data_IF_001165975023
#
_entry.id   IF_001165975023
#
_cell.length_a   1.000
_cell.length_b   1.000
_cell.length_c   1.000
_cell.angle_alpha   90.00
_cell.angle_beta   90.00
_cell.angle_gamma   90.00
#
_symmetry.space_group_name_H-M   'P 1'
#
loop_
_entity.id
_entity.type
_entity.pdbx_description
1 polymer ?
#
# COMPACT_ATOMS: atom_id res chain seq x y z
N UNK A 1 4.64 21.24 -4.39
CA UNK A 1 5.22 21.20 -2.70
C UNK A 1 5.27 22.76 -2.61
N UNK A 2 6.53 23.73 -2.79
CA UNK A 2 6.77 25.25 -2.23
C UNK A 2 5.49 26.01 -2.21
N UNK A 3 4.30 26.05 -3.60
CA UNK A 3 3.25 27.02 -3.56
C UNK A 3 2.31 26.34 -2.33
N UNK A 4 2.51 25.23 -2.25
CA UNK A 4 1.37 24.89 -0.74
C UNK A 4 1.74 25.06 0.77
N UNK A 5 3.10 25.34 0.50
CA UNK A 5 3.41 25.99 2.11
C UNK A 5 3.50 27.75 2.06
N UNK A 6 3.11 28.43 0.85
CA UNK A 6 3.01 29.91 0.67
C UNK A 6 1.77 30.18 0.63
N UNK A 7 0.81 29.34 0.29
CA UNK A 7 -0.53 29.91 0.07
C UNK A 7 -0.96 29.46 0.89
N UNK A 8 -1.37 28.44 2.48
CA UNK A 8 -1.51 28.15 3.17
C UNK A 8 -2.71 26.71 2.70
N UNK A 9 -3.04 25.52 3.40
CA UNK A 9 -3.80 24.36 2.74
C UNK A 9 -5.59 24.93 2.56
N UNK A 10 -5.80 26.06 1.38
CA UNK A 10 -7.11 25.81 1.18
C UNK A 10 -7.84 24.63 0.87
N UNK A 11 -8.31 24.06 1.96
CA UNK A 11 -8.69 23.15 2.26
C UNK A 11 -9.72 22.13 1.12
N UNK A 12 -10.33 23.36 -0.04
CA UNK A 12 -11.41 23.40 -0.24
C UNK A 12 -11.27 22.80 -1.52
N UNK A 13 -10.07 22.48 -2.07
CA UNK A 13 -9.99 21.33 -3.93
C UNK A 13 -10.44 20.67 -3.31
N UNK A 14 -11.12 19.61 -4.13
CA UNK A 14 -11.51 18.61 -4.04
C UNK A 14 -10.36 17.83 -4.76
N UNK A 15 -9.31 18.28 -5.34
CA UNK A 15 -7.87 17.47 -5.82
C UNK A 15 -7.32 17.13 -4.34
N UNK A 16 -7.37 17.64 -3.26
CA UNK A 16 -6.22 17.75 -1.91
C UNK A 16 -7.10 16.30 -1.69
N UNK A 17 -8.26 16.24 -1.41
CA UNK A 17 -8.97 14.53 -0.79
C UNK A 17 -8.76 13.76 -1.57
N UNK A 18 -9.19 14.01 -3.09
CA UNK A 18 -8.58 12.60 -3.87
C UNK A 18 -7.43 11.71 -4.19
N UNK A 19 -6.24 13.15 -3.37
CA UNK A 19 -4.98 12.72 -3.44
C UNK A 19 -4.52 11.88 -1.87
N UNK A 20 -4.96 12.00 -0.65
CA UNK A 20 -4.97 11.61 0.29
C UNK A 20 -5.87 10.09 0.81
N UNK A 21 -7.23 10.41 0.11
CA UNK A 21 -7.89 9.24 0.58
C UNK A 21 -7.54 7.69 -0.27
N UNK A 22 -6.69 7.95 -1.33
CA UNK A 22 -6.80 6.26 -1.53
C UNK A 22 -5.34 6.19 -0.61
N UNK A 23 -4.24 6.41 0.08
CA UNK A 23 -3.67 6.43 0.93
C UNK A 23 -3.88 5.73 2.03
N UNK A 24 -5.25 5.92 2.52
CA UNK A 24 -5.52 5.75 3.64
C UNK A 24 -6.21 3.90 3.60
N UNK A 25 -6.23 3.66 2.29
CA UNK A 25 -6.52 2.19 1.50
C UNK A 25 -5.27 1.42 1.40
N UNK A 26 -4.14 1.89 0.83
CA UNK A 26 -2.99 1.52 0.97
C UNK A 26 -2.59 0.87 2.37
N UNK A 27 -2.50 1.61 3.50
CA UNK A 27 -2.53 1.68 4.83
C UNK A 27 -3.14 0.19 5.16
N UNK A 28 -4.31 0.19 5.14
CA UNK A 28 -5.21 -0.61 5.57
C UNK A 28 -4.86 -2.08 4.87
N UNK A 29 -4.82 -1.87 3.67
CA UNK A 29 -4.11 -3.24 3.30
C UNK A 29 -2.97 -3.46 3.64
N UNK A 30 -1.90 -2.47 3.82
CA UNK A 30 -0.90 -3.61 4.19
C UNK A 30 -0.75 -3.76 5.59
N UNK A 31 -1.61 -2.87 6.03
CA UNK A 31 -1.52 -3.18 7.92
C UNK A 31 -1.66 -4.78 8.45
N UNK A 32 -3.23 -5.06 7.08
CA UNK A 32 -3.88 -6.60 8.30
C UNK A 32 -4.75 -6.92 6.93
N UNK A 33 -4.25 -8.14 6.86
CA UNK A 33 -5.40 -9.27 6.38
C UNK A 33 -7.00 -9.09 6.87
N UNK A 34 -7.36 -8.74 5.36
CA UNK A 34 -9.23 -8.37 5.90
C UNK A 34 -9.84 -8.80 4.73
N UNK A 35 -10.90 -9.40 4.57
CA UNK A 35 -12.18 -9.14 3.26
C UNK A 35 -12.59 -8.05 2.66
N UNK A 36 -12.18 -6.97 3.51
CA UNK A 36 -12.23 -5.55 2.99
C UNK A 36 -11.02 -5.23 1.91
N UNK A 37 -9.98 -5.69 2.04
CA UNK A 37 -9.23 -6.12 0.96
C UNK A 37 -9.42 -6.73 -0.30
N UNK A 38 -10.19 -7.21 -0.18
CA UNK A 38 -10.98 -8.06 -1.54
C UNK A 38 -11.97 -6.87 -2.28
N UNK A 39 -12.93 -6.47 -1.17
CA UNK A 39 -14.20 -5.91 -1.77
C UNK A 39 -14.00 -4.32 -2.18
N UNK A 40 -13.19 -3.78 -1.54
CA UNK A 40 -12.26 -2.40 -2.02
C UNK A 40 -12.01 -2.65 -3.24
N UNK A 41 -10.88 -3.04 -4.56
CA UNK A 41 -10.43 -3.07 -5.42
C UNK A 41 -11.47 -3.47 -6.35
N UNK A 42 -12.75 -4.64 -5.71
CA UNK A 42 -13.90 -5.11 -6.27
C UNK A 42 -14.87 -3.86 -6.85
N UNK A 43 -15.43 -3.42 -5.61
CA UNK A 43 -16.17 -2.18 -6.21
C UNK A 43 -15.31 -0.99 -7.08
N UNK A 44 -14.02 -0.85 -6.50
CA UNK A 44 -13.45 0.28 -7.58
C UNK A 44 -13.71 -0.12 -9.04
N UNK A 45 -13.77 -1.24 -9.14
CA UNK A 45 -13.54 -1.90 -10.69
C UNK A 45 -15.18 -1.54 -11.29
N UNK A 46 -16.10 -1.98 -11.02
CA UNK A 46 -17.33 -1.94 -10.71
C UNK A 46 -17.76 -0.21 -10.67
N UNK A 47 -17.13 0.64 -10.13
CA UNK A 47 -17.46 2.02 -9.95
C UNK A 47 -17.03 2.64 -11.25
N UNK A 48 -15.66 2.41 -11.63
CA UNK A 48 -15.23 2.75 -13.19
C UNK A 48 -15.42 2.06 -14.48
N UNK A 49 -16.04 0.89 -14.31
CA UNK A 49 -16.50 0.50 -15.21
C UNK A 49 -18.11 0.90 -15.77
N UNK A 50 -18.92 1.46 -14.54
CA UNK A 50 -20.01 2.22 -14.25
C UNK A 50 -19.60 3.13 -15.31
N UNK A 51 -19.06 3.89 -15.30
CA UNK A 51 -18.45 5.21 -15.63
C UNK A 51 -18.52 5.06 -17.50
N UNK A 52 -19.43 5.93 -18.01
CA UNK A 52 -19.23 5.84 -19.78
C UNK A 52 -17.93 5.49 -19.94
N UNK A 53 -16.76 6.49 -19.71
CA UNK A 53 -15.66 6.59 -20.25
C UNK A 53 -15.02 5.33 -19.94
N UNK A 54 -15.36 5.16 -18.45
CA UNK A 54 -14.87 3.89 -18.33
C UNK A 54 -15.40 2.48 -18.94
N UNK A 55 -16.30 2.65 -19.60
CA UNK A 55 -16.86 1.70 -20.08
C UNK A 55 -15.62 1.31 -21.63
N UNK A 56 -15.28 2.18 -21.98
CA UNK A 56 -14.74 2.42 -23.41
C UNK A 56 -13.36 2.14 -22.97
N UNK A 57 -12.34 1.98 -21.91
CA UNK A 57 -11.01 1.40 -21.40
C UNK A 57 -11.34 0.48 -20.03
N UNK A 58 -12.05 -0.58 -20.42
CA UNK A 58 -12.58 -1.53 -19.65
C UNK A 58 -11.54 -2.12 -19.26
N UNK A 59 -10.50 -2.77 -19.42
CA UNK A 59 -9.24 -3.73 -19.61
C UNK A 59 -8.77 -2.26 -18.57
N UNK A 60 -8.13 -1.27 -17.91
CA UNK A 60 -7.60 -0.48 -17.63
C UNK A 60 -7.90 -0.77 -15.97
N UNK A 61 -8.69 -1.15 -15.08
CA UNK A 61 -9.01 -1.60 -14.20
C UNK A 61 -8.66 -3.03 -13.98
N UNK A 62 -8.42 -3.62 -14.86
CA UNK A 62 -7.54 -5.40 -14.79
C UNK A 62 -6.27 -5.25 -13.51
N UNK A 63 -5.61 -4.02 -13.74
CA UNK A 63 -4.80 -3.75 -12.90
C UNK A 63 -5.01 -4.08 -11.83
N UNK A 64 -6.25 -3.82 -10.84
CA UNK A 64 -7.06 -3.92 -9.75
C UNK A 64 -7.57 -5.37 -9.53
N UNK A 65 -7.16 -6.34 -10.44
CA UNK A 65 -7.64 -7.89 -9.88
C UNK A 65 -5.71 -7.72 -9.27
N UNK A 66 -5.16 -6.86 -9.49
CA UNK A 66 -3.48 -7.47 -9.02
C UNK A 66 -3.70 -7.51 -7.32
N UNK A 67 -4.17 -6.26 -6.38
CA UNK A 67 -4.33 -6.63 -5.44
C UNK A 67 -5.17 -7.47 -4.72
N UNK A 68 -6.08 -8.34 -5.25
CA UNK A 68 -6.84 -9.24 -4.98
C UNK A 68 -5.57 -10.54 -5.22
N UNK A 69 -5.27 -11.15 -6.24
CA UNK A 69 -4.23 -11.74 -6.31
C UNK A 69 -2.80 -11.93 -5.07
N UNK A 70 -2.39 -10.43 -4.93
CA UNK A 70 -1.41 -10.41 -3.97
C UNK A 70 -2.21 -10.74 -2.56
N UNK A 71 -3.32 -10.40 -2.27
CA UNK A 71 -4.03 -10.90 -0.93
C UNK A 71 -3.88 -12.47 -0.99
N UNK A 72 -3.31 -13.45 -1.37
CA UNK A 72 -3.18 -14.57 -1.39
C UNK A 72 -1.69 -14.67 -0.76
N UNK A 73 -0.82 -14.08 -1.65
CA UNK A 73 0.54 -14.20 -1.61
C UNK A 73 1.15 -13.42 -0.08
N UNK A 74 0.55 -12.20 0.11
CA UNK A 74 1.40 -11.30 1.25
C UNK A 74 1.42 -11.99 1.97
N UNK A 75 1.13 -12.59 2.74
CA UNK A 75 1.97 -13.21 3.85
C UNK A 75 3.30 -13.92 3.72
N UNK A 76 3.61 -14.74 2.84
CA UNK A 76 4.73 -14.84 2.25
C UNK A 76 5.93 -13.73 1.79
N UNK A 77 5.37 -13.16 1.04
CA UNK A 77 6.07 -12.21 0.22
C UNK A 77 5.72 -10.56 0.48
N UNK A 78 7.17 -9.81 1.08
CA UNK A 78 6.61 -8.55 1.35
C UNK A 78 6.46 -7.54 -0.32
N UNK A 79 6.66 -8.35 -1.23
CA UNK A 79 6.53 -7.83 -2.33
C UNK A 79 4.95 -7.82 -3.22
N UNK A 80 4.37 -8.97 -2.33
CA UNK A 80 3.08 -9.24 -2.72
C UNK A 80 2.64 -8.26 -1.98
N UNK A 81 2.67 -7.96 -0.94
CA UNK A 81 2.11 -6.93 0.53
C UNK A 81 2.41 -5.52 -0.33
N UNK A 82 3.45 -5.08 -0.73
CA UNK A 82 3.49 -3.78 -1.14
C UNK A 82 3.07 -3.53 -2.29
N UNK A 83 3.00 -4.67 -3.20
CA UNK A 83 2.35 -4.74 -4.52
C UNK A 83 0.56 -4.04 -4.23
N UNK A 84 0.06 -5.39 -3.65
CA UNK A 84 -0.99 -5.50 -3.55
C UNK A 84 -1.37 -3.64 -2.88
N UNK A 85 -0.95 -3.45 -1.93
CA UNK A 85 -1.09 -2.19 -1.28
C UNK A 85 -0.73 -0.67 -2.09
N UNK A 86 0.13 -0.54 -3.00
CA UNK A 86 0.12 0.73 -3.84
C UNK A 86 -0.85 0.04 -4.93
N UNK A 87 -1.70 -1.09 -5.40
CA UNK A 87 -2.42 -1.17 -6.49
C UNK A 87 -4.10 -1.28 -5.63
N UNK A 88 -3.93 -1.04 -4.55
CA UNK A 88 -5.16 -0.75 -3.79
C UNK A 88 -5.63 1.17 -3.49
N UNK A 89 -4.52 1.64 -3.26
CA UNK A 89 -4.43 3.42 -3.55
C UNK A 89 -4.78 3.35 -5.23
N UNK A 90 -4.25 3.07 -5.99
CA UNK A 90 -4.31 3.13 -7.44
C UNK A 90 -5.94 2.67 -7.77
N UNK A 91 -6.32 1.30 -7.21
CA UNK A 91 -8.13 1.48 -7.64
C UNK A 91 -8.77 2.48 -6.95
N UNK A 92 -8.52 2.77 -6.05
CA UNK A 92 -9.40 3.52 -4.72
C UNK A 92 -9.11 5.24 -5.90
N UNK A 93 -8.10 5.65 -6.17
CA UNK A 93 -7.89 6.65 -6.65
C UNK A 93 -8.67 6.88 -8.49
N UNK A 94 -7.98 5.60 -9.31
CA UNK A 94 -8.73 5.83 -10.15
C UNK A 94 -10.31 5.57 -10.57
N UNK A 95 -10.87 4.85 -9.67
CA UNK A 95 -12.17 5.14 -8.98
C UNK A 95 -12.98 6.17 -8.95
N UNK A 96 -12.39 7.27 -8.01
CA UNK A 96 -12.73 8.43 -7.86
C UNK A 96 -12.15 9.78 -9.17
N UNK A 97 -11.04 9.23 -9.59
CA UNK A 97 -10.67 10.33 -10.54
C UNK A 97 -11.11 10.34 -11.90
N UNK A 98 -12.00 9.70 -12.08
CA UNK A 98 -12.84 8.86 -13.38
C UNK A 98 -14.14 9.64 -13.00
N UNK A 99 -14.49 9.79 -12.07
CA UNK A 99 -16.28 10.44 -11.62
C UNK A 99 -15.74 11.54 -11.34
N UNK A 100 -14.87 12.14 -10.94
CA UNK A 100 -14.34 13.92 -10.92
C UNK A 100 -13.58 14.65 -11.67
N UNK A 101 -13.24 13.82 -12.67
CA UNK A 101 -12.45 14.66 -13.83
C UNK A 101 -12.61 14.15 -15.13
N UNK A 102 -13.17 13.45 -15.24
CA UNK A 102 -14.07 12.30 -16.31
C UNK A 102 -12.98 12.84 -17.93
N UNK A 103 -11.70 12.58 -17.53
CA UNK A 103 -10.45 12.32 -18.43
C UNK A 103 -10.88 11.32 -19.42
N UNK A 104 -10.57 12.10 -20.54
CA UNK A 104 -11.28 11.70 -21.79
C UNK A 104 -10.00 10.29 -21.64
N UNK A 105 -10.57 8.88 -22.95
CA UNK A 105 -9.60 7.63 -23.25
C UNK A 105 -8.85 7.50 -23.64
N UNK A 106 -8.23 8.40 -24.25
CA UNK A 106 -6.69 8.16 -24.86
C UNK A 106 -5.56 8.99 -23.68
N UNK A 107 -6.18 9.68 -22.80
CA UNK A 107 -5.43 9.72 -21.26
C UNK A 107 -5.39 8.44 -20.65
N UNK A 108 -6.71 7.48 -19.79
CA UNK A 108 -6.12 6.87 -20.00
C UNK A 108 -5.29 5.68 -19.96
N UNK A 109 -5.37 5.80 -21.92
CA UNK A 109 -4.23 4.78 -22.26
C UNK A 109 -3.02 4.91 -22.03
N UNK A 110 -2.48 6.09 -22.51
CA UNK A 110 -0.98 7.29 -22.09
C UNK A 110 -0.64 6.20 -20.93
N UNK A 111 -1.61 6.13 -19.66
CA UNK A 111 -1.02 6.32 -18.21
C UNK A 111 -0.71 4.62 -17.62
N UNK A 112 -1.42 3.57 -18.84
CA UNK A 112 -0.94 2.03 -18.80
C UNK A 112 0.57 2.14 -18.21
N UNK A 113 1.62 2.49 -19.21
CA UNK A 113 2.54 2.37 -18.77
C UNK A 113 3.25 3.20 -17.61
N UNK A 114 2.88 4.24 -17.34
CA UNK A 114 3.10 5.17 -16.16
C UNK A 114 2.60 4.16 -14.67
N UNK A 115 1.83 3.65 -14.90
CA UNK A 115 0.85 2.96 -13.39
C UNK A 115 1.60 1.68 -13.33
N UNK A 116 2.37 1.27 -14.40
CA UNK A 116 3.31 -0.10 -14.78
C UNK A 116 4.52 0.31 -13.90
N UNK A 117 5.24 1.29 -14.20
CA UNK A 117 6.55 2.00 -13.85
C UNK A 117 6.57 2.80 -12.03
N UNK A 118 5.05 3.40 -12.05
CA UNK A 118 5.14 4.12 -10.88
C UNK A 118 5.06 3.11 -9.69
N UNK A 119 3.59 2.02 -10.13
CA UNK A 119 3.47 1.19 -9.14
C UNK A 119 4.63 0.31 -8.80
N UNK A 120 5.35 -0.59 -9.73
CA UNK A 120 7.00 -1.26 -9.24
C UNK A 120 7.59 -0.05 -9.19
N UNK A 121 7.81 0.90 -8.99
CA UNK A 121 8.39 2.17 -7.93
C UNK A 121 8.14 1.84 -6.20
N UNK A 122 7.09 2.08 -6.38
CA UNK A 122 6.34 2.22 -5.07
C UNK A 122 6.70 1.00 -4.33
N UNK A 123 6.39 -0.34 -5.20
CA UNK A 123 6.04 -1.54 -4.63
C UNK A 123 7.28 -1.63 -4.21
N UNK A 124 9.11 -1.14 -4.39
CA UNK A 124 10.10 -1.46 -4.18
C UNK A 124 10.14 -0.29 -3.16
N UNK A 125 9.98 0.80 -3.12
CA UNK A 125 9.86 2.11 -2.11
C UNK A 125 9.49 1.07 -0.54
N UNK A 126 8.49 1.07 -0.73
CA UNK A 126 7.81 0.55 0.26
C UNK A 126 8.37 -0.74 1.34
N UNK A 127 8.91 -1.50 0.48
CA UNK A 127 9.65 -2.52 1.01
C UNK A 127 10.59 -2.49 0.97
N UNK A 128 11.65 -1.82 0.83
CA UNK A 128 13.28 -1.05 1.09
C UNK A 128 12.96 -0.63 2.25
N UNK A 129 11.63 0.55 2.40
CA UNK A 129 11.59 1.44 3.37
C UNK A 129 11.45 0.20 4.77
N UNK A 130 10.04 -0.31 4.51
CA UNK A 130 9.99 -1.35 5.44
C UNK A 130 11.14 -2.03 6.28
N UNK A 131 12.09 -2.92 5.33
CA UNK A 131 12.87 -3.69 5.95
C UNK A 131 13.61 -2.64 6.55
N UNK A 132 14.24 -1.34 6.10
CA UNK A 132 15.42 -0.42 7.25
C UNK A 132 14.52 0.31 8.07
N UNK A 133 13.32 0.33 8.29
CA UNK A 133 12.58 0.84 9.48
C UNK A 133 12.33 -0.01 10.36
N UNK A 134 12.06 -1.44 9.98
CA UNK A 134 11.94 -2.40 10.90
C UNK A 134 13.19 -2.63 11.31
N UNK A 135 14.37 -2.83 10.63
CA UNK A 135 15.52 -2.76 11.08
C UNK A 135 16.38 -2.05 12.46
N UNK A 136 16.26 -0.86 12.11
CA UNK A 136 16.53 0.18 12.34
C UNK A 136 15.66 0.40 13.89
N UNK A 137 14.46 0.22 14.19
CA UNK A 137 13.16 -0.02 14.91
C UNK A 137 14.35 -1.53 16.04
N UNK A 138 14.42 -2.36 15.42
CA UNK A 138 15.08 -3.51 16.55
C UNK A 138 16.22 -3.41 16.92
N UNK A 139 17.25 -2.49 16.08
CA UNK A 139 18.64 -1.99 16.53
C UNK A 139 18.15 -1.24 17.67
N UNK A 140 17.13 -0.04 17.36
CA UNK A 140 17.09 1.16 18.68
C UNK A 140 16.75 0.01 20.01
N UNK A 141 15.96 -0.61 19.93
CA UNK A 141 15.56 -1.51 20.83
C UNK A 141 16.45 -2.37 21.87
N UNK A 142 17.31 -2.94 21.11
CA UNK A 142 18.35 -4.17 21.41
C UNK A 142 18.89 -2.62 22.35
N UNK A 143 19.16 -1.77 21.80
CA UNK A 143 20.29 -0.51 22.61
C UNK A 143 19.25 -0.12 23.38
N UNK A 144 17.80 -0.78 24.18
CA UNK A 144 17.55 -0.08 25.06
C UNK A 144 16.70 1.41 25.09
N UNK A 145 17.48 1.88 23.74
CA UNK A 145 16.42 3.58 23.54
C UNK A 145 15.17 3.80 23.17
N UNK A 146 14.27 2.54 23.31
CA UNK A 146 13.06 2.92 22.60
C UNK A 146 12.29 1.60 23.79
N UNK A 147 11.39 1.69 24.39
CA UNK A 147 10.16 0.84 25.16
C UNK A 147 9.28 0.47 23.96
N UNK A 148 9.53 -0.35 23.14
CA UNK A 148 8.52 -0.72 22.20
C UNK A 148 7.38 -1.43 22.42
N UNK A 149 6.15 -0.86 22.80
CA UNK A 149 5.05 -1.30 22.96
C UNK A 149 4.62 -2.62 21.96
N UNK A 150 5.28 -2.19 21.14
CA UNK A 150 4.14 -2.46 19.51
C UNK A 150 5.66 -3.65 18.83
N UNK A 151 4.78 -4.77 18.04
CA UNK A 151 5.26 -5.60 17.24
C UNK A 151 6.42 -5.53 16.00
N UNK A 152 7.48 -5.67 16.42
CA UNK A 152 8.95 -6.31 15.22
C UNK A 152 8.85 -7.47 14.91
N UNK A 153 8.76 -7.11 13.19
CA UNK A 153 8.51 -8.43 12.16
C UNK A 153 10.07 -8.86 12.05
N UNK A 154 10.17 -9.92 12.90
CA UNK A 154 11.62 -10.49 13.28
C UNK A 154 11.85 -11.54 11.74
N UNK A 155 10.80 -11.64 10.59
CA UNK A 155 11.24 -12.43 9.67
C UNK A 155 12.13 -11.24 8.82
N UNK A 156 11.97 -10.00 8.78
CA UNK A 156 12.63 -8.90 8.01
C UNK A 156 13.63 -8.44 8.95
N UNK A 157 14.44 -8.87 10.10
CA UNK A 157 15.55 -8.09 11.04
C UNK A 157 16.88 -9.10 10.50
N UNK A 158 17.41 -8.12 10.61
CA UNK A 158 19.05 -8.46 10.30
C UNK A 158 19.38 -9.99 11.20
N UNK A 159 19.97 -10.91 10.87
CA UNK A 159 20.45 -12.08 11.94
C UNK A 159 20.96 -11.34 13.19
N UNK A 160 22.29 -10.72 13.46
CA UNK A 160 22.18 -10.12 14.92
C UNK A 160 21.22 -9.09 15.57
N UNK A 161 20.25 -8.67 15.10
CA UNK A 161 18.85 -8.07 15.55
C UNK A 161 18.02 -9.72 15.92
N UNK A 162 17.74 -10.25 15.60
CA UNK A 162 16.76 -11.22 15.77
C UNK A 162 16.96 -11.97 16.99
N UNK A 163 15.82 -11.78 17.73
CA UNK A 163 15.72 -12.36 19.04
C UNK A 163 16.27 -14.09 19.34
N UNK A 164 16.80 -14.33 19.37
CA UNK A 164 16.82 -15.98 19.69
C UNK A 164 16.01 -16.57 20.24
N UNK A 165 15.04 -17.01 19.58
CA UNK A 165 13.92 -18.09 19.94
C UNK A 165 14.04 -19.00 20.05
N UNK A 166 15.34 -19.89 20.52
CA UNK A 166 15.43 -21.04 20.34
C UNK A 166 16.35 -21.49 21.79
N UNK A 167 16.06 -21.27 22.54
CA UNK A 167 16.37 -21.67 23.71
C UNK A 167 15.39 -22.12 24.25
N UNK A 168 15.10 -24.03 24.69
CA UNK A 168 14.02 -24.73 25.24
C UNK A 168 14.27 -23.94 26.58
N UNK A 169 13.07 -23.62 27.23
CA UNK A 169 13.18 -23.45 28.82
C UNK A 169 13.31 -24.82 29.56
N UNK A 170 14.49 -25.00 30.19
CA UNK A 170 14.66 -25.58 30.83
C UNK A 170 14.01 -25.41 32.00
N UNK A 171 12.59 -26.18 32.58
CA UNK A 171 12.41 -26.64 33.24
C UNK A 171 13.14 -26.88 34.52
N UNK A 172 13.71 -25.61 35.45
CA UNK A 172 14.37 -25.88 36.58
C UNK A 172 12.99 -26.46 37.59
N UNK A 173 12.78 -27.80 37.72
CA UNK A 173 11.93 -28.05 39.20
C UNK A 173 12.83 -28.75 39.89
N UNK A 174 13.50 -28.33 40.61
CA UNK A 174 14.13 -28.91 41.89
C UNK A 174 13.02 -28.56 43.22
#
# INVERSE_FOLDING_TARGET
FFNFFVHGAQVEDAGTIIRFFPMLFAVLYFSKKRKINLIVPALAIAAFIAHPIGRTVWYFPVFWLIPIAAHFFRDQFLLARALGATFTAHAVGGALWIWVFALPAPVWNSLIPVVIAERLLFTLGISGSFILVNNLLGFLEKRHLLNLGFYIDQKYLAPGLRREQNAPTTSSTT
#
